data_IF_699629707290
#
_entry.id   IF_699629707290
#
_cell.length_a   1.000
_cell.length_b   1.000
_cell.length_c   1.000
_cell.angle_alpha   90.00
_cell.angle_beta   90.00
_cell.angle_gamma   90.00
#
_symmetry.space_group_name_H-M   'P 1'
#
loop_
_entity.id
_entity.type
_entity.pdbx_description
1 polymer ?
#
# COMPACT_ATOMS: atom_id res chain seq x y z
N UNK A 1 12.06 15.66 34.09
CA UNK A 1 12.23 14.25 34.61
C UNK A 1 11.92 13.56 36.00
N UNK A 2 12.54 14.45 36.85
CA UNK A 2 12.25 14.46 38.51
C UNK A 2 11.32 13.51 38.83
N UNK A 3 10.03 13.87 38.55
CA UNK A 3 8.63 13.47 39.00
C UNK A 3 8.52 11.96 38.65
N UNK A 4 8.89 11.91 36.65
CA UNK A 4 8.95 10.57 36.84
C UNK A 4 9.60 8.96 37.21
N UNK A 5 11.11 9.75 37.59
CA UNK A 5 11.93 9.33 38.10
C UNK A 5 12.00 9.00 40.02
N UNK A 6 10.65 10.02 40.46
CA UNK A 6 10.42 9.46 42.19
C UNK A 6 9.87 7.81 41.99
N UNK A 7 9.03 7.40 40.78
CA UNK A 7 8.61 6.42 41.26
C UNK A 7 8.93 5.50 40.19
N UNK A 8 9.94 5.47 38.88
CA UNK A 8 10.56 4.97 37.96
C UNK A 8 11.95 5.30 37.73
N UNK A 9 12.73 4.31 38.40
CA UNK A 9 14.15 4.59 38.03
C UNK A 9 15.06 4.06 36.80
N UNK A 10 14.16 3.11 36.32
CA UNK A 10 15.05 2.52 35.17
C UNK A 10 14.64 2.57 33.89
N UNK A 11 13.02 2.66 33.78
CA UNK A 11 12.68 2.72 32.09
C UNK A 11 13.03 4.23 31.11
N UNK A 12 13.81 3.73 29.79
CA UNK A 12 14.45 4.62 29.24
C UNK A 12 12.85 5.86 29.23
N UNK A 13 13.18 7.50 29.55
CA UNK A 13 12.27 8.12 29.01
C UNK A 13 12.13 8.84 27.59
N UNK A 14 11.34 8.31 27.03
CA UNK A 14 11.34 8.90 25.12
C UNK A 14 10.36 10.34 25.33
N UNK A 15 11.39 11.39 25.05
CA UNK A 15 11.21 13.01 24.57
C UNK A 15 11.25 13.34 23.29
N UNK A 16 10.17 14.30 23.25
CA UNK A 16 8.89 14.30 21.60
C UNK A 16 9.44 15.52 21.87
N UNK A 17 9.98 15.67 20.43
CA UNK A 17 9.23 17.58 19.46
C UNK A 17 8.47 17.88 19.77
N UNK A 18 8.25 19.26 19.96
CA UNK A 18 6.57 20.04 19.35
C UNK A 18 6.99 20.05 17.82
N UNK A 19 5.60 20.40 17.58
CA UNK A 19 5.48 20.58 16.07
C UNK A 19 5.41 19.37 15.38
N UNK A 20 4.63 18.25 15.48
CA UNK A 20 5.20 16.92 14.45
C UNK A 20 5.99 16.19 15.04
N UNK A 21 6.77 16.54 16.52
CA UNK A 21 7.63 15.26 17.21
C UNK A 21 8.80 15.91 16.38
N UNK A 22 9.48 17.37 15.52
CA UNK A 22 10.42 17.68 15.18
C UNK A 22 11.40 18.71 15.58
N UNK A 23 10.58 19.49 16.69
CA UNK A 23 11.00 20.71 17.47
C UNK A 23 11.27 20.57 18.63
N UNK A 24 12.81 20.51 18.87
CA UNK A 24 13.32 20.35 20.39
C UNK A 24 13.93 21.73 21.10
N UNK A 25 13.25 22.73 20.60
CA UNK A 25 13.81 23.81 21.38
C UNK A 25 12.81 24.18 22.76
N UNK A 26 14.29 24.17 23.63
CA UNK A 26 13.78 23.86 25.09
C UNK A 26 13.75 22.53 25.98
N UNK A 27 14.18 21.73 24.90
CA UNK A 27 14.01 20.01 25.15
C UNK A 27 15.96 20.11 25.62
N UNK A 28 16.69 20.65 25.53
CA UNK A 28 17.63 20.39 25.64
C UNK A 28 18.29 21.33 27.03
N UNK A 29 19.30 21.20 27.99
CA UNK A 29 20.00 20.00 27.57
C UNK A 29 19.04 18.74 28.45
N UNK A 30 19.99 17.28 28.21
CA UNK A 30 18.60 16.02 28.69
C UNK A 30 18.87 16.19 30.09
N UNK A 31 17.77 15.90 30.86
CA UNK A 31 18.02 15.68 32.46
C UNK A 31 18.12 14.51 33.05
N UNK A 32 18.42 13.63 32.47
CA UNK A 32 18.23 12.79 32.37
C UNK A 32 19.20 11.53 31.65
N UNK A 33 19.84 10.36 32.52
CA UNK A 33 21.08 9.96 31.79
C UNK A 33 20.50 8.32 30.31
N UNK A 34 19.42 8.21 30.85
CA UNK A 34 18.35 7.32 30.57
C UNK A 34 17.39 7.32 29.83
N UNK A 35 17.92 9.02 28.61
CA UNK A 35 16.82 9.13 27.91
C UNK A 35 17.13 8.84 26.42
N UNK A 36 15.77 9.08 25.66
CA UNK A 36 15.32 8.48 23.98
C UNK A 36 15.08 10.11 23.24
N UNK A 37 15.80 10.42 21.85
CA UNK A 37 14.43 11.62 21.45
C UNK A 37 13.68 10.60 20.49
N UNK A 38 12.50 11.51 20.67
CA UNK A 38 11.58 10.70 19.84
C UNK A 38 11.41 11.60 18.42
N UNK A 39 11.17 11.41 17.20
CA UNK A 39 10.88 12.33 16.12
C UNK A 39 9.54 11.83 15.11
N UNK A 40 9.28 12.89 14.39
CA UNK A 40 8.12 12.02 13.70
C UNK A 40 8.33 12.00 11.92
N UNK A 41 8.18 11.20 11.01
CA UNK A 41 8.57 10.97 9.50
C UNK A 41 7.72 10.89 8.25
N UNK A 42 7.06 11.84 7.69
CA UNK A 42 5.89 11.41 6.94
C UNK A 42 6.12 12.14 5.27
N UNK A 43 5.88 11.81 4.72
CA UNK A 43 5.61 11.90 3.03
C UNK A 43 7.08 12.69 2.60
N UNK A 44 8.23 12.45 3.07
CA UNK A 44 9.60 12.69 2.45
C UNK A 44 10.24 11.60 1.71
N UNK A 45 10.90 12.31 1.52
CA UNK A 45 11.97 11.32 0.60
C UNK A 45 12.69 9.95 1.57
N UNK A 46 13.09 9.10 1.32
CA UNK A 46 13.47 7.73 2.14
C UNK A 46 15.14 8.05 1.86
N UNK A 47 15.91 8.59 2.48
CA UNK A 47 16.98 9.44 2.58
C UNK A 47 17.88 10.23 3.94
N UNK A 48 19.36 10.18 4.05
CA UNK A 48 20.11 10.29 5.25
C UNK A 48 19.87 11.88 5.15
N UNK A 49 19.75 12.64 3.96
CA UNK A 49 19.51 13.90 3.90
C UNK A 49 18.44 14.55 4.94
N UNK A 50 17.20 13.71 4.52
CA UNK A 50 15.83 13.94 5.05
C UNK A 50 16.17 13.20 6.71
N UNK A 51 17.07 12.39 6.66
CA UNK A 51 17.07 12.08 8.84
C UNK A 51 17.93 12.83 9.38
N UNK A 52 19.13 13.62 8.63
CA UNK A 52 20.07 14.63 9.26
C UNK A 52 19.65 15.12 10.54
N UNK A 53 18.35 16.00 10.42
CA UNK A 53 18.02 16.71 11.81
C UNK A 53 18.26 15.82 13.16
N UNK A 54 17.62 14.25 13.15
CA UNK A 54 17.54 13.48 13.90
C UNK A 54 18.78 12.49 13.90
N UNK A 55 19.79 12.63 13.37
CA UNK A 55 21.11 12.00 13.08
C UNK A 55 22.26 13.25 14.30
N UNK A 56 21.83 14.30 13.59
CA UNK A 56 22.38 15.87 14.23
C UNK A 56 22.15 15.58 16.02
N UNK A 57 21.04 15.09 16.27
CA UNK A 57 20.59 15.10 17.56
C UNK A 57 21.10 14.01 18.09
N UNK A 58 21.03 12.66 18.09
CA UNK A 58 21.62 11.46 18.25
C UNK A 58 23.02 12.13 18.51
N UNK A 59 23.55 12.25 17.72
CA UNK A 59 25.40 12.84 17.54
C UNK A 59 25.60 13.96 18.74
N UNK A 60 24.79 15.25 18.89
CA UNK A 60 25.27 16.15 19.35
C UNK A 60 25.01 15.50 20.89
N UNK A 61 24.03 14.86 21.33
CA UNK A 61 23.54 14.95 22.71
C UNK A 61 23.81 13.36 23.16
N UNK A 62 24.86 12.77 22.38
CA UNK A 62 24.97 11.22 22.55
C UNK A 62 23.79 10.01 22.96
N UNK A 63 22.75 10.24 22.54
CA UNK A 63 21.18 9.67 23.30
C UNK A 63 20.79 9.36 21.88
N UNK A 64 20.10 7.69 22.15
CA UNK A 64 19.55 7.46 21.16
C UNK A 64 17.88 8.01 20.37
N UNK A 65 17.84 7.69 19.25
CA UNK A 65 16.87 7.85 18.44
C UNK A 65 15.91 7.68 18.35
N UNK A 66 14.55 7.59 18.53
CA UNK A 66 12.70 6.45 17.87
C UNK A 66 12.43 7.25 17.00
N UNK A 67 11.95 6.45 16.11
CA UNK A 67 10.76 7.00 14.93
C UNK A 67 9.82 7.25 15.99
N UNK A 68 9.11 7.81 16.55
CA UNK A 68 7.67 7.42 17.25
C UNK A 68 6.23 7.43 16.30
N UNK A 69 6.37 8.14 15.29
CA UNK A 69 5.51 7.97 14.94
C UNK A 69 5.45 8.20 13.24
N UNK A 70 4.88 7.09 12.15
CA UNK A 70 5.21 7.44 10.98
C UNK A 70 4.18 6.61 9.83
N UNK A 71 4.08 6.67 8.55
CA UNK A 71 2.85 5.98 7.83
C UNK A 71 2.51 6.57 6.76
N UNK A 72 1.29 6.60 7.07
CA UNK A 72 0.44 7.15 5.35
C UNK A 72 0.94 7.49 4.00
N UNK A 73 1.08 6.37 3.70
CA UNK A 73 2.18 5.74 2.42
C UNK A 73 2.24 4.71 2.29
N UNK A 74 2.85 5.20 0.46
CA UNK A 74 2.85 3.79 0.20
C UNK A 74 3.54 2.45 0.84
N UNK A 75 3.24 0.84 0.07
CA UNK A 75 4.10 -0.38 0.74
C UNK A 75 5.71 -0.28 0.27
N UNK A 76 5.67 0.93 -0.75
CA UNK A 76 7.50 1.13 -0.92
C UNK A 76 7.73 2.23 -0.18
N UNK A 77 7.12 3.04 0.12
CA UNK A 77 7.82 4.03 0.98
C UNK A 77 8.24 3.16 2.17
N UNK A 78 6.62 2.01 2.65
CA UNK A 78 7.50 1.56 4.23
C UNK A 78 8.67 0.70 4.09
N UNK A 79 8.77 -0.17 2.86
CA UNK A 79 9.97 -0.98 2.66
C UNK A 79 11.22 0.08 2.81
N UNK A 80 11.40 1.17 1.96
CA UNK A 80 12.54 1.85 1.98
C UNK A 80 12.75 2.56 2.83
N UNK A 81 11.70 3.32 4.32
CA UNK A 81 11.73 3.34 5.07
C UNK A 81 12.74 2.84 6.52
N UNK A 82 11.81 1.43 6.41
CA UNK A 82 12.34 0.77 6.84
C UNK A 82 14.21 0.40 6.82
N UNK A 83 14.33 0.33 5.46
CA UNK A 83 15.92 0.04 5.04
C UNK A 83 16.11 0.91 5.88
N UNK A 84 16.10 1.95 5.50
CA UNK A 84 17.23 3.45 5.63
C UNK A 84 16.90 3.32 7.49
N UNK A 85 16.07 3.01 8.17
CA UNK A 85 15.79 2.96 9.71
C UNK A 85 16.69 2.03 9.86
N UNK A 86 16.51 0.64 9.43
CA UNK A 86 17.86 -0.40 9.91
C UNK A 86 19.42 0.14 9.68
N UNK A 87 19.60 0.37 8.48
CA UNK A 87 21.21 0.93 8.27
C UNK A 87 21.22 2.40 9.17
N UNK A 88 20.51 3.00 9.87
CA UNK A 88 21.30 3.76 11.06
C UNK A 88 20.55 3.05 12.67
N UNK A 89 20.32 2.27 12.67
CA UNK A 89 19.85 0.90 14.09
C UNK A 89 18.83 1.99 14.50
N UNK A 90 17.51 2.40 14.01
CA UNK A 90 16.39 3.74 14.32
C UNK A 90 15.55 2.32 14.51
N UNK A 91 15.09 2.06 16.03
CA UNK A 91 13.93 1.47 16.20
C UNK A 91 12.42 2.59 15.77
N UNK A 92 11.19 2.24 15.24
CA UNK A 92 10.15 2.56 14.96
C UNK A 92 8.43 2.18 15.51
N UNK A 93 7.78 3.36 15.68
CA UNK A 93 6.43 2.99 15.37
C UNK A 93 5.51 3.22 14.56
N UNK A 94 5.09 2.39 13.53
CA UNK A 94 3.94 2.88 12.70
C UNK A 94 2.68 3.54 13.01
N UNK A 95 2.35 4.36 12.64
CA UNK A 95 0.76 5.03 13.08
C UNK A 95 0.04 4.88 11.54
N UNK A 96 -1.43 4.44 11.78
CA UNK A 96 -2.11 3.87 13.01
C UNK A 96 -2.46 2.26 12.60
N UNK A 97 -2.09 1.19 13.83
CA UNK A 97 -2.44 -0.31 13.65
C UNK A 97 -3.47 -0.45 12.81
N UNK A 98 -4.70 0.07 13.52
CA UNK A 98 -5.95 -0.07 12.48
C UNK A 98 -6.79 1.37 12.27
N UNK A 99 -7.20 1.01 10.91
CA UNK A 99 -7.48 2.20 10.05
C UNK A 99 -9.43 2.17 9.71
N UNK A 100 -9.63 3.18 9.50
CA UNK A 100 -11.30 2.59 9.34
C UNK A 100 -11.35 2.96 7.78
N UNK A 101 -11.64 1.83 7.35
CA UNK A 101 -11.61 1.94 5.05
C UNK A 101 -10.65 2.59 4.96
N UNK A 102 -9.34 2.47 5.12
CA UNK A 102 -7.85 2.60 4.53
C UNK A 102 -6.79 1.74 4.24
N UNK A 103 -6.28 1.26 3.10
CA UNK A 103 -5.20 0.93 2.57
C UNK A 103 -4.13 0.67 3.13
N UNK A 104 -3.40 1.96 3.90
CA UNK A 104 -2.40 2.35 4.31
C UNK A 104 -2.00 1.58 5.49
N UNK A 105 -2.34 0.76 6.39
CA UNK A 105 -2.25 0.27 7.66
C UNK A 105 -1.91 -1.28 7.71
N UNK A 106 -1.79 -1.90 8.82
CA UNK A 106 -1.39 -2.82 8.68
C UNK A 106 -3.13 -3.78 8.87
N UNK A 107 -3.78 -3.32 9.28
CA UNK A 107 -5.46 -3.95 9.32
C UNK A 107 -6.51 -2.86 8.86
N UNK A 108 -7.30 -2.88 8.31
CA UNK A 108 -8.62 -2.26 8.07
C UNK A 108 -10.10 -2.82 9.09
N UNK A 109 -10.34 -1.39 9.66
CA UNK A 109 -11.54 -1.69 10.45
C UNK A 109 -12.78 -1.18 9.17
N UNK A 110 -13.81 -2.04 9.31
CA UNK A 110 -14.74 -1.92 7.94
C UNK A 110 -15.61 -0.64 8.78
N UNK A 111 -16.08 0.41 7.96
CA UNK A 111 -16.89 1.85 8.55
C UNK A 111 -18.48 0.95 8.03
N UNK A 112 -19.67 1.78 8.89
CA UNK A 112 -20.76 1.53 8.79
C UNK A 112 -21.70 2.12 8.14
N UNK A 113 -22.50 2.38 7.56
CA UNK A 113 -23.62 3.56 6.91
C UNK A 113 -23.67 3.90 8.01
N UNK A 114 -24.38 4.13 9.32
CA UNK A 114 -24.69 4.82 10.62
C UNK A 114 -23.28 5.59 10.41
N UNK A 115 -22.21 5.21 10.31
CA UNK A 115 -20.99 5.85 10.98
C UNK A 115 -20.63 6.95 9.85
N UNK A 116 -21.57 6.71 8.55
CA UNK A 116 -21.10 7.76 7.53
C UNK A 116 -22.02 8.98 7.48
N UNK A 117 -22.85 8.57 7.98
CA UNK A 117 -24.04 9.56 8.86
C UNK A 117 -23.64 10.72 9.53
N UNK A 118 -23.00 10.20 10.91
CA UNK A 118 -22.02 11.02 11.62
C UNK A 118 -21.08 11.68 10.82
N UNK A 119 -20.59 11.06 10.13
CA UNK A 119 -19.28 11.89 8.90
C UNK A 119 -20.20 13.17 8.29
N UNK A 120 -20.71 12.80 7.52
CA UNK A 120 -21.50 13.72 6.94
C UNK A 120 -22.49 14.74 7.37
N UNK A 121 -22.90 14.34 8.77
CA UNK A 121 -23.41 15.35 9.80
C UNK A 121 -22.15 16.23 9.62
N UNK A 122 -21.33 15.84 10.51
CA UNK A 122 -19.40 16.86 11.17
C UNK A 122 -19.69 17.39 9.80
N UNK A 123 -19.52 17.20 8.70
CA UNK A 123 -18.85 17.83 7.50
C UNK A 123 -19.82 19.09 7.08
N UNK A 124 -20.61 18.53 7.01
CA UNK A 124 -21.81 19.27 6.23
C UNK A 124 -22.80 20.14 7.70
N UNK A 125 -23.31 19.71 8.69
CA UNK A 125 -24.27 20.05 9.46
C UNK A 125 -25.53 19.65 9.08
N UNK A 126 -26.63 20.25 9.16
CA UNK A 126 -27.70 19.64 9.38
C UNK A 126 -28.70 18.99 9.96
N UNK A 127 -29.93 17.57 9.97
CA UNK A 127 -30.48 17.65 11.21
C UNK A 127 -29.64 16.45 12.05
N UNK A 128 -29.80 17.28 13.58
CA UNK A 128 -28.14 16.66 14.51
C UNK A 128 -28.47 15.53 14.58
N UNK A 129 -27.97 14.53 14.64
CA UNK A 129 -27.86 13.03 15.15
C UNK A 129 -28.25 13.19 16.59
N UNK A 130 -29.16 11.83 17.07
CA UNK A 130 -29.34 11.74 18.55
C UNK A 130 -28.63 11.14 19.28
N UNK A 131 -28.57 12.13 20.34
CA UNK A 131 -27.46 11.30 21.25
C UNK A 131 -27.27 9.60 21.32
N UNK A 132 -28.51 9.05 21.12
CA UNK A 132 -28.47 7.48 21.22
C UNK A 132 -28.05 6.63 20.01
N UNK A 133 -28.59 7.59 18.85
CA UNK A 133 -28.04 6.67 17.63
C UNK A 133 -26.31 7.01 17.54
N UNK A 134 -25.91 8.40 18.19
CA UNK A 134 -24.35 9.09 17.78
C UNK A 134 -23.51 7.86 18.62
N UNK A 135 -23.72 7.22 20.13
CA UNK A 135 -23.38 6.54 21.10
C UNK A 135 -23.76 5.14 20.63
N UNK A 136 -24.65 4.10 19.50
CA UNK A 136 -24.61 3.15 19.32
C UNK A 136 -24.05 2.75 17.97
N UNK A 137 -23.58 3.75 17.20
CA UNK A 137 -23.13 4.40 16.34
C UNK A 137 -21.29 4.19 16.71
N UNK A 138 -21.13 4.81 17.72
CA UNK A 138 -19.45 4.99 17.80
C UNK A 138 -19.50 3.84 18.72
N UNK A 139 -19.85 2.91 19.46
CA UNK A 139 -20.11 1.78 20.28
C UNK A 139 -19.88 0.31 19.00
N UNK A 140 -20.61 0.92 18.13
CA UNK A 140 -20.66 -0.51 17.15
C UNK A 140 -19.00 -0.55 16.42
N UNK A 141 -18.47 1.42 16.06
CA UNK A 141 -17.14 1.32 15.46
C UNK A 141 -16.24 1.05 16.19
N UNK A 142 -15.95 0.94 17.77
CA UNK A 142 -15.40 0.42 18.97
C UNK A 142 -15.37 -0.94 18.96
N UNK A 143 -16.49 -1.73 18.62
CA UNK A 143 -16.59 -3.35 18.32
C UNK A 143 -16.15 -3.75 16.80
N UNK A 144 -15.90 -3.21 16.19
CA UNK A 144 -15.45 -3.49 14.71
C UNK A 144 -13.95 -3.13 15.47
N UNK A 145 -13.43 -2.50 15.74
CA UNK A 145 -12.06 -2.24 16.43
C UNK A 145 -11.37 -3.37 16.59
N UNK A 146 -12.25 -4.42 17.12
CA UNK A 146 -11.62 -6.04 17.74
C UNK A 146 -10.93 -6.01 16.47
N UNK A 147 -10.04 -6.77 17.30
CA UNK A 147 -8.85 -7.56 16.64
C UNK A 147 -9.56 -8.68 15.47
N UNK A 148 -10.17 -9.49 16.04
CA UNK A 148 -11.48 -10.48 15.47
C UNK A 148 -11.76 -10.35 14.46
N UNK A 149 -12.46 -8.88 14.47
CA UNK A 149 -13.12 -8.28 13.39
C UNK A 149 -12.83 -7.10 12.53
N UNK A 150 -11.18 -6.53 12.37
CA UNK A 150 -10.68 -6.28 11.31
C UNK A 150 -10.12 -7.30 10.08
N UNK A 151 -9.83 -6.29 9.14
CA UNK A 151 -9.75 -6.70 7.83
C UNK A 151 -7.73 -6.96 8.08
N UNK A 152 -7.10 -7.78 7.77
CA UNK A 152 -5.49 -7.92 7.87
C UNK A 152 -4.88 -7.42 6.42
N UNK A 153 -3.71 -6.28 6.60
CA UNK A 153 -3.48 -6.48 5.35
C UNK A 153 -2.65 -6.98 5.03
N UNK A 154 -2.02 -8.17 4.47
CA UNK A 154 -1.34 -9.42 4.61
C UNK A 154 0.20 -8.16 3.73
N UNK A 155 -0.42 -7.85 2.34
CA UNK A 155 0.45 -6.53 1.67
C UNK A 155 1.59 -6.06 2.15
N UNK A 156 0.74 -5.07 3.37
CA UNK A 156 1.51 -4.53 4.36
C UNK A 156 2.38 -4.66 4.94
N UNK A 157 2.15 -5.92 5.73
CA UNK A 157 2.99 -7.09 6.24
C UNK A 157 3.92 -7.46 5.45
N UNK A 158 3.95 -7.66 4.40
CA UNK A 158 4.65 -8.16 4.15
C UNK A 158 5.54 -7.23 3.53
N UNK A 159 5.46 -6.02 2.99
CA UNK A 159 6.32 -4.92 2.60
C UNK A 159 6.94 -4.51 3.90
N UNK A 160 6.54 -4.08 4.91
CA UNK A 160 7.22 -4.20 5.98
C UNK A 160 7.83 -5.23 7.18
N UNK A 161 8.23 -6.52 6.20
CA UNK A 161 9.13 -7.47 7.29
C UNK A 161 9.88 -8.34 6.44
N UNK A 162 8.70 -9.11 5.23
CA UNK A 162 9.56 -9.51 4.24
C UNK A 162 10.61 -8.81 3.12
N UNK A 163 9.77 -7.75 2.43
CA UNK A 163 10.45 -7.24 1.46
C UNK A 163 11.64 -6.02 2.18
N UNK A 164 11.73 -6.02 3.31
CA UNK A 164 12.92 -4.97 3.46
C UNK A 164 14.10 -5.81 3.21
N UNK A 165 14.23 -7.19 3.70
CA UNK A 165 15.13 -8.15 3.43
C UNK A 165 15.50 -9.06 2.26
N UNK A 166 14.56 -9.19 1.35
CA UNK A 166 13.88 -10.09 0.54
C UNK A 166 13.22 -10.04 -1.03
N UNK A 167 14.07 -9.60 -1.98
CA UNK A 167 13.47 -9.11 -3.22
C UNK A 167 12.60 -10.07 -4.03
N UNK A 168 12.25 -11.42 -3.26
CA UNK A 168 11.60 -12.43 -4.40
C UNK A 168 9.99 -12.26 -4.19
N UNK A 169 9.35 -12.53 -5.00
CA UNK A 169 7.88 -12.31 -5.13
C UNK A 169 7.48 -13.56 -4.88
N UNK A 170 5.81 -13.28 -3.79
CA UNK A 170 5.36 -14.53 -3.72
C UNK A 170 3.96 -13.91 -4.10
N UNK A 171 3.44 -15.56 -4.25
CA UNK A 171 1.57 -15.20 -4.99
C UNK A 171 0.78 -14.65 -4.18
N UNK A 172 0.20 -13.45 -4.26
CA UNK A 172 -0.89 -13.24 -3.31
C UNK A 172 -2.11 -13.79 -3.14
N UNK A 173 -2.47 -14.98 -3.92
CA UNK A 173 -3.23 -15.96 -3.92
C UNK A 173 -2.89 -16.92 -4.95
N UNK A 174 -3.36 -18.26 -4.19
CA UNK A 174 -3.53 -19.73 -5.13
C UNK A 174 -4.26 -19.13 -5.94
N UNK A 175 -3.14 -19.04 -7.34
CA UNK A 175 -4.04 -18.93 -8.73
C UNK A 175 -3.58 -20.42 -9.31
N UNK A 176 -4.39 -20.62 -10.04
CA UNK A 176 -4.65 -22.13 -10.47
C UNK A 176 -5.01 -21.77 -12.39
N UNK A 177 -4.63 -22.70 -13.25
CA UNK A 177 -5.09 -22.84 -14.56
C UNK A 177 -5.11 -24.36 -14.75
N UNK A 178 -6.03 -24.61 -15.43
CA UNK A 178 -7.57 -23.21 -16.15
C UNK A 178 -7.79 -22.78 -14.53
N UNK A 179 -8.79 -21.47 -14.93
CA UNK A 179 -9.06 -20.46 -13.85
C UNK A 179 -9.15 -19.08 -14.03
N UNK A 180 -10.33 -18.21 -13.54
CA UNK A 180 -10.29 -17.06 -13.85
C UNK A 180 -9.23 -16.49 -12.39
N UNK A 181 -8.74 -15.24 -12.97
CA UNK A 181 -8.14 -14.68 -12.00
C UNK A 181 -8.32 -13.04 -12.50
N UNK A 182 -8.64 -12.16 -10.85
CA UNK A 182 -8.44 -10.74 -10.96
C UNK A 182 -7.11 -9.87 -11.34
N UNK A 183 -7.47 -9.22 -11.58
CA UNK A 183 -6.34 -8.29 -12.68
C UNK A 183 -5.55 -7.46 -10.69
N UNK A 184 -6.02 -7.59 -9.90
CA UNK A 184 -5.89 -6.70 -8.44
C UNK A 184 -5.16 -8.06 -7.89
N UNK A 185 -4.77 -9.11 -8.42
CA UNK A 185 -4.31 -10.93 -7.34
C UNK A 185 -2.88 -11.00 -8.38
N UNK A 186 -2.36 -9.72 -8.89
CA UNK A 186 -0.92 -9.87 -8.55
C UNK A 186 0.10 -10.17 -7.81
N UNK A 187 1.26 -10.86 -7.76
CA UNK A 187 2.00 -10.84 -6.59
C UNK A 187 2.55 -9.99 -5.96
N UNK A 188 2.60 -10.37 -4.39
CA UNK A 188 3.16 -9.53 -3.47
C UNK A 188 4.85 -9.70 -3.54
N UNK A 189 5.23 -7.99 -3.33
CA UNK A 189 6.76 -8.01 -3.86
C UNK A 189 6.93 -6.49 -3.98
N UNK A 190 8.09 -6.28 -4.35
CA UNK A 190 8.72 -5.06 -4.02
C UNK A 190 8.38 -4.26 -5.82
N UNK A 191 8.00 -3.17 -6.01
CA UNK A 191 8.32 -2.56 -7.61
C UNK A 191 9.27 -3.11 -8.08
N UNK A 192 9.39 -3.03 -9.57
CA UNK A 192 9.82 -3.57 -10.43
C UNK A 192 10.48 -5.16 -10.37
N UNK A 193 9.94 -5.68 -9.23
CA UNK A 193 9.78 -7.01 -9.26
C UNK A 193 8.33 -7.94 -9.71
N UNK A 194 7.71 -7.36 -8.87
CA UNK A 194 5.78 -7.83 -8.68
C UNK A 194 4.90 -7.32 -9.57
N UNK A 195 4.91 -6.02 -10.25
CA UNK A 195 4.40 -4.94 -10.28
C UNK A 195 5.80 -3.61 -10.60
N UNK A 196 5.15 -3.06 -11.72
CA UNK A 196 5.70 -1.70 -11.74
C UNK A 196 4.26 -0.59 -11.89
N UNK A 197 4.62 0.30 -11.18
CA UNK A 197 3.65 1.69 -11.35
C UNK A 197 4.36 2.94 -11.61
N UNK A 198 4.14 4.35 -11.96
CA UNK A 198 5.08 5.21 -12.33
C UNK A 198 4.36 6.63 -11.13
N UNK A 199 3.02 6.22 -10.73
CA UNK A 199 2.37 6.90 -9.27
C UNK A 199 2.45 6.34 -8.16
N UNK A 200 3.94 5.53 -7.54
CA UNK A 200 3.45 4.87 -6.31
C UNK A 200 3.87 5.31 -4.70
N UNK A 201 4.05 6.54 -4.87
CA UNK A 201 4.33 7.11 -3.36
C UNK A 201 4.16 8.33 -2.95
N UNK A 202 4.20 9.17 -2.17
CA UNK A 202 3.44 10.44 -2.18
C UNK A 202 4.82 11.19 -1.16
N UNK A 203 5.12 12.45 -1.75
CA UNK A 203 6.76 12.91 -1.72
C UNK A 203 6.58 14.47 -1.34
N UNK A 204 5.09 15.07 -0.55
CA UNK A 204 4.76 16.39 -0.91
C UNK A 204 5.17 17.50 0.10
N UNK A 205 6.31 16.64 1.21
CA UNK A 205 6.63 17.36 1.77
C UNK A 205 7.88 17.75 1.52
N UNK A 206 8.93 16.82 0.82
CA UNK A 206 10.32 17.05 0.19
C UNK A 206 10.06 18.04 -0.76
N UNK A 207 8.79 17.72 -1.90
CA UNK A 207 8.91 18.78 -2.78
C UNK A 207 7.52 18.38 -3.39
N UNK A 208 6.53 19.28 -3.07
CA UNK A 208 4.91 19.73 -3.24
C UNK A 208 4.64 19.14 -5.10
N UNK A 209 5.57 19.11 -5.68
CA UNK A 209 5.27 18.86 -6.87
C UNK A 209 5.29 17.23 -6.93
N UNK A 210 5.07 16.45 -6.31
CA UNK A 210 5.51 15.01 -5.92
C UNK A 210 4.70 14.54 -4.79
N UNK A 211 3.31 15.57 -4.57
CA UNK A 211 2.21 15.03 -4.10
C UNK A 211 1.34 14.00 -5.11
N UNK A 212 0.98 12.83 -4.78
CA UNK A 212 0.36 11.57 -5.58
C UNK A 212 -0.57 11.07 -4.55
N UNK A 213 -1.36 10.63 -5.36
CA UNK A 213 -2.29 9.54 -4.15
C UNK A 213 -1.61 8.12 -4.99
N UNK A 214 -1.37 7.84 -4.35
CA UNK A 214 -0.58 6.20 -4.80
C UNK A 214 -1.66 4.88 -4.71
N UNK A 215 -1.69 4.04 -5.63
CA UNK A 215 -2.99 3.83 -5.85
C UNK A 215 -4.26 4.55 -6.14
N UNK A 216 -4.68 5.42 -6.94
CA UNK A 216 -5.22 6.60 -6.83
C UNK A 216 -6.92 6.10 -6.72
N UNK A 217 -6.99 4.98 -7.02
CA UNK A 217 -8.90 4.50 -6.37
C UNK A 217 -8.74 3.96 -4.80
N UNK A 218 -7.69 3.79 -4.39
CA UNK A 218 -7.67 3.78 -2.74
C UNK A 218 -8.59 2.41 -2.46
N UNK A 219 -8.11 1.33 -3.48
CA UNK A 219 -8.86 0.23 -2.95
C UNK A 219 -7.87 -1.14 -3.05
N UNK A 220 -8.46 -1.98 -1.85
CA UNK A 220 -7.89 -3.51 -1.60
C UNK A 220 -5.95 -3.26 -1.38
N UNK A 221 -5.80 -2.68 -1.68
CA UNK A 221 -3.92 -2.58 -1.63
C UNK A 221 -3.33 -1.51 -1.29
N UNK A 222 -2.06 -1.50 -0.70
CA UNK A 222 -1.88 -0.11 -0.42
C UNK A 222 -0.22 0.05 -1.28
N UNK A 223 -0.24 -1.25 -2.23
CA UNK A 223 0.90 -0.76 -3.45
C UNK A 223 0.22 0.23 -4.46
N UNK A 224 1.88 0.46 -5.14
CA UNK A 224 1.56 1.84 -6.38
C UNK A 224 0.08 1.86 -6.97
N UNK A 225 0.35 0.44 -7.68
CA UNK A 225 -1.07 0.21 -8.40
C UNK A 225 -2.29 0.87 -8.14
N UNK A 226 -2.60 1.32 -9.34
CA UNK A 226 -3.90 1.68 -9.11
C UNK A 226 -5.27 0.84 -9.31
N UNK A 227 -5.92 0.90 -8.39
CA UNK A 227 -7.34 -0.24 -8.43
C UNK A 227 -8.86 0.22 -7.90
N UNK A 228 -9.10 0.83 -8.66
CA UNK A 228 -10.89 1.12 -8.46
C UNK A 228 -11.80 0.17 -8.55
N UNK A 229 -13.09 0.98 -8.08
CA UNK A 229 -13.81 -0.03 -7.76
C UNK A 229 -15.15 0.34 -9.09
N UNK A 230 -15.84 -0.97 -9.58
CA UNK A 230 -16.54 -0.67 -10.65
C UNK A 230 -18.23 -0.33 -10.15
N UNK A 231 -19.07 0.23 -10.67
CA UNK A 231 -20.19 0.32 -10.11
C UNK A 231 -21.35 -0.74 -9.71
N UNK A 232 -20.78 -1.92 -10.04
CA UNK A 232 -21.15 -2.69 -9.81
C UNK A 232 -20.61 -3.81 -8.42
N UNK A 233 -20.20 -2.75 -7.65
CA UNK A 233 -19.13 -3.14 -6.44
C UNK A 233 -17.26 -4.09 -7.34
N UNK A 234 -17.40 -4.67 -7.92
CA UNK A 234 -16.26 -5.14 -8.28
C UNK A 234 -15.12 -4.57 -8.53
N UNK A 235 -13.92 -5.04 -8.74
CA UNK A 235 -12.44 -3.93 -8.76
C UNK A 235 -12.35 -4.60 -9.98
N UNK A 236 -10.89 -3.56 -10.44
CA UNK A 236 -10.39 -3.42 -11.84
C UNK A 236 -9.17 -2.36 -11.68
N UNK A 237 -7.75 -2.88 -11.87
CA UNK A 237 -6.63 -2.13 -12.59
C UNK A 237 -6.66 -1.34 -13.30
N UNK A 238 -6.72 0.51 -13.21
CA UNK A 238 -6.74 1.32 -13.80
C UNK A 238 -6.01 1.99 -14.02
N UNK A 239 -5.97 3.18 -14.74
CA UNK A 239 -5.12 4.59 -14.53
C UNK A 239 -3.99 4.04 -15.46
N UNK A 240 -3.80 2.70 -15.99
CA UNK A 240 -2.64 2.31 -16.10
C UNK A 240 -1.57 3.25 -17.01
N UNK A 241 -0.33 3.15 -17.09
CA UNK A 241 0.17 3.74 -17.69
C UNK A 241 1.44 3.09 -18.91
N UNK A 242 1.01 2.87 -20.18
CA UNK A 242 2.88 2.62 -21.18
C UNK A 242 4.04 2.84 -20.10
N UNK A 243 4.27 1.38 -20.25
CA UNK A 243 6.04 0.86 -19.32
C UNK A 243 5.04 0.08 -18.44
N UNK A 244 3.86 0.26 -17.36
CA UNK A 244 3.71 -0.72 -16.46
C UNK A 244 3.44 -1.88 -16.58
N UNK A 245 3.23 -2.60 -15.66
CA UNK A 245 2.91 -4.39 -15.91
C UNK A 245 2.70 -4.71 -14.43
N UNK A 246 2.25 -6.07 -14.39
CA UNK A 246 1.83 -6.75 -13.35
C UNK A 246 1.99 -8.31 -13.66
N UNK A 247 2.42 -8.86 -12.52
CA UNK A 247 3.31 -10.25 -12.00
C UNK A 247 2.69 -11.37 -11.76
N UNK A 248 2.11 -11.85 -12.17
CA UNK A 248 1.05 -13.46 -12.00
C UNK A 248 1.76 -14.67 -11.41
N UNK A 249 1.30 -15.10 -10.27
CA UNK A 249 2.38 -16.79 -10.01
C UNK A 249 0.90 -17.53 -10.27
N UNK A 250 0.94 -18.13 -10.94
CA UNK A 250 -0.24 -19.30 -11.76
C UNK A 250 0.19 -20.37 -11.66
N UNK A 251 -0.42 -22.31 -10.96
CA UNK A 251 -0.39 -23.04 -11.15
C UNK A 251 -1.03 -23.85 -12.16
N UNK A 252 -0.10 -24.76 -12.67
CA UNK A 252 -0.95 -25.58 -13.74
C UNK A 252 -0.61 -26.90 -13.03
N UNK A 253 -1.69 -27.71 -13.59
CA UNK A 253 -1.40 -29.23 -13.15
C UNK A 253 -0.25 -30.11 -14.24
N UNK A 254 -0.86 -29.77 -15.61
CA UNK A 254 0.24 -30.31 -16.37
C UNK A 254 1.04 -29.01 -17.01
N UNK A 255 1.89 -29.28 -17.96
CA UNK A 255 1.98 -28.80 -19.05
C UNK A 255 1.27 -28.81 -20.42
N UNK A 256 0.59 -27.62 -20.44
CA UNK A 256 -0.17 -27.38 -21.62
C UNK A 256 -0.57 -26.03 -22.41
N UNK A 257 -0.62 -25.80 -23.70
CA UNK A 257 -1.00 -24.88 -24.17
C UNK A 257 -2.07 -24.48 -23.94
N UNK A 258 -2.30 -22.94 -22.79
CA UNK A 258 -3.43 -22.32 -22.96
C UNK A 258 -4.17 -21.32 -23.80
N UNK A 259 -5.63 -20.70 -23.86
CA UNK A 259 -5.82 -19.73 -24.27
C UNK A 259 -6.54 -18.32 -22.86
N UNK A 260 -5.90 -17.32 -23.07
CA UNK A 260 -6.26 -16.36 -22.27
C UNK A 260 -7.51 -15.18 -22.86
N UNK A 261 -8.47 -15.38 -21.78
CA UNK A 261 -9.91 -14.48 -21.98
C UNK A 261 -9.35 -13.03 -21.37
N UNK A 262 -9.30 -12.16 -22.43
CA UNK A 262 -8.72 -10.61 -20.94
C UNK A 262 -10.12 -9.65 -21.70
N UNK A 263 -10.02 -9.63 -19.93
CA UNK A 263 -11.77 -8.64 -19.84
C UNK A 263 -11.15 -7.84 -19.61
N UNK A 264 -11.45 -6.29 -20.45
CA UNK A 264 -10.88 -5.02 -20.23
C UNK A 264 -12.00 -4.06 -21.06
N UNK A 265 -11.37 -2.87 -20.10
CA UNK A 265 -12.49 -1.71 -20.96
C UNK A 265 -11.02 -0.57 -21.26
N UNK A 266 -11.28 0.40 -22.52
CA UNK A 266 -10.34 1.16 -22.88
C UNK A 266 -11.32 2.46 -24.06
N UNK A 267 -10.63 3.55 -23.92
CA UNK A 267 -11.19 4.74 -24.85
C UNK A 267 -11.08 4.85 -26.02
N UNK A 268 -9.08 4.00 -25.79
CA UNK A 268 -8.44 4.19 -27.54
C UNK A 268 -8.50 2.43 -27.28
N UNK A 269 -7.61 2.05 -28.99
CA UNK A 269 -7.33 1.00 -29.39
C UNK A 269 -5.93 1.57 -28.35
N UNK A 270 -5.62 0.25 -27.80
CA UNK A 270 -4.50 0.00 -27.09
C UNK A 270 -3.81 -1.46 -27.30
N UNK A 271 -2.75 -1.68 -26.56
CA UNK A 271 -2.40 -3.34 -26.55
C UNK A 271 -1.44 -3.51 -25.43
N UNK A 272 -1.64 -4.60 -25.19
CA UNK A 272 -0.86 -5.11 -24.23
C UNK A 272 0.14 -6.43 -24.63
N UNK A 273 0.95 -6.81 -23.89
CA UNK A 273 2.27 -7.66 -23.93
C UNK A 273 1.97 -8.83 -22.92
N UNK A 274 1.69 -10.29 -23.15
CA UNK A 274 1.95 -11.16 -22.03
C UNK A 274 3.55 -11.61 -21.88
N UNK A 275 4.24 -11.42 -21.20
CA UNK A 275 5.52 -11.76 -20.98
C UNK A 275 5.64 -13.13 -19.72
N UNK A 276 6.95 -13.94 -20.33
CA UNK A 276 7.29 -14.53 -18.47
C UNK A 276 8.02 -13.58 -17.83
N UNK A 277 8.69 -14.44 -16.51
CA UNK A 277 8.70 -13.48 -15.79
C UNK A 277 10.75 -13.08 -15.87
N UNK A 278 11.17 -13.28 -16.91
CA UNK A 278 12.17 -13.08 -17.58
C UNK A 278 12.52 -11.84 -18.82
N UNK A 279 11.04 -11.58 -18.92
CA UNK A 279 10.61 -10.06 -19.64
C UNK A 279 10.90 -10.78 -21.54
N UNK A 280 10.87 -12.03 -21.74
CA UNK A 280 10.55 -13.09 -22.64
C UNK A 280 9.05 -12.61 -23.20
N UNK A 281 8.63 -12.13 -24.22
CA UNK A 281 7.07 -12.36 -24.57
C UNK A 281 6.64 -13.32 -25.31
N UNK A 282 5.72 -13.44 -24.49
CA UNK A 282 4.89 -14.78 -25.29
C UNK A 282 3.79 -14.71 -26.06
N UNK A 283 3.33 -13.65 -26.29
CA UNK A 283 2.10 -13.04 -26.86
C UNK A 283 1.66 -11.45 -26.75
N UNK A 284 1.04 -10.79 -28.01
CA UNK A 284 0.50 -9.41 -27.99
C UNK A 284 -1.12 -9.65 -28.11
N UNK A 285 -1.26 -8.60 -27.83
CA UNK A 285 -2.97 -8.62 -27.63
C UNK A 285 -3.14 -7.16 -28.07
N UNK A 286 -3.78 -6.95 -29.08
CA UNK A 286 -4.55 -5.83 -29.63
C UNK A 286 -5.70 -5.70 -28.75
N UNK A 287 -6.08 -4.36 -28.30
CA UNK A 287 -7.20 -4.24 -27.56
C UNK A 287 -7.91 -3.04 -28.63
N UNK A 288 -8.86 -3.20 -29.06
CA UNK A 288 -10.11 -2.24 -29.66
C UNK A 288 -10.73 -1.45 -28.64
N UNK A 289 -10.75 -0.05 -28.99
CA UNK A 289 -11.59 0.84 -28.08
C UNK A 289 -13.14 0.12 -27.75
N UNK A 290 -13.10 -0.03 -26.69
CA UNK A 290 -14.42 -0.63 -25.93
C UNK A 290 -15.90 1.25 -25.79
N UNK A 291 -14.96 1.97 -25.52
CA UNK A 291 -16.41 3.10 -25.59
C UNK A 291 -16.55 3.62 -24.43
N UNK A 292 -15.79 3.38 -23.54
CA UNK A 292 -16.09 3.63 -21.89
C UNK A 292 -15.08 3.31 -21.10
N UNK A 293 -14.81 3.83 -20.18
CA UNK A 293 -13.87 3.20 -18.41
C UNK A 293 -14.73 1.97 -18.11
N UNK A 294 -16.08 1.83 -18.09
CA UNK A 294 -16.63 0.78 -17.69
C UNK A 294 -17.54 0.21 -19.08
N UNK A 295 -16.94 0.09 -19.76
CA UNK A 295 -17.83 -0.53 -21.08
C UNK A 295 -16.57 -2.00 -21.47
N UNK A 296 -17.17 -2.79 -20.67
CA UNK A 296 -16.10 -4.23 -20.51
C UNK A 296 -16.43 -5.03 -21.91
N UNK A 297 -15.14 -5.68 -22.34
CA UNK A 297 -14.86 -6.88 -23.69
C UNK A 297 -13.91 -7.58 -23.29
N UNK A 298 -14.23 -8.77 -23.68
CA UNK A 298 -13.26 -9.89 -23.66
C UNK A 298 -12.62 -9.90 -24.96
N UNK A 299 -11.34 -10.30 -25.32
CA UNK A 299 -10.53 -10.50 -25.92
C UNK A 299 -9.60 -11.83 -25.94
N UNK A 300 -9.43 -12.82 -26.70
CA UNK A 300 -9.06 -13.75 -26.71
C UNK A 300 -8.04 -14.00 -27.04
N UNK A 301 -6.39 -14.57 -26.48
CA UNK A 301 -5.39 -15.41 -27.46
C UNK A 301 -4.84 -16.50 -26.83
N UNK A 302 -4.81 -16.85 -27.61
CA UNK A 302 -4.38 -18.91 -27.51
C UNK A 302 -2.38 -18.56 -28.26
N UNK A 303 -2.14 -20.12 -27.55
CA UNK A 303 -0.70 -20.52 -27.42
C UNK A 303 -0.15 -20.05 -26.37
N UNK A 304 -1.02 -19.62 -25.22
CA UNK A 304 0.42 -19.11 -24.11
C UNK A 304 0.61 -21.12 -23.48
N UNK A 305 2.57 -21.15 -23.68
CA UNK A 305 2.57 -22.72 -22.78
C UNK A 305 2.93 -22.07 -21.34
N UNK A 306 2.36 -23.53 -20.61
CA UNK A 306 3.12 -23.26 -19.26
C UNK A 306 3.33 -24.65 -18.81
N UNK A 307 4.08 -24.34 -17.95
CA UNK A 307 4.88 -26.29 -17.51
C UNK A 307 4.02 -26.68 -16.55
N UNK A 308 3.98 -27.79 -16.14
CA UNK A 308 3.94 -28.54 -15.32
C UNK A 308 4.02 -27.49 -13.35
N UNK A 309 2.80 -27.60 -12.99
CA UNK A 309 3.39 -26.78 -11.55
C UNK A 309 3.66 -25.15 -11.46
N UNK A 310 4.63 -24.27 -11.33
CA UNK A 310 4.05 -22.88 -11.47
C UNK A 310 4.94 -22.25 -12.29
N UNK A 311 4.15 -21.51 -12.76
CA UNK A 311 4.20 -20.22 -13.90
C UNK A 311 3.84 -18.43 -13.53
N UNK A 312 5.30 -17.65 -13.63
CA UNK A 312 5.03 -16.45 -13.72
C UNK A 312 5.08 -15.75 -14.99
N UNK A 313 4.14 -15.04 -14.81
CA UNK A 313 3.24 -14.18 -16.36
C UNK A 313 3.81 -12.69 -15.91
N UNK A 314 3.58 -11.85 -16.86
CA UNK A 314 3.11 -10.35 -17.00
C UNK A 314 2.28 -9.92 -17.75
N UNK A 315 1.52 -9.31 -17.55
CA UNK A 315 1.03 -8.53 -18.30
C UNK A 315 1.42 -7.18 -18.06
N UNK A 316 1.71 -6.40 -19.38
CA UNK A 316 2.52 -5.30 -19.85
C UNK A 316 1.90 -4.74 -20.09
N UNK A 317 1.39 -3.23 -20.00
CA UNK A 317 0.93 -2.27 -20.93
C UNK A 317 1.16 -1.49 -21.63
N UNK A 318 1.41 -1.56 -22.99
CA UNK A 318 2.07 -0.83 -24.14
C UNK A 318 1.51 0.41 -23.90
N UNK A 319 0.18 0.89 -23.97
CA UNK A 319 -0.52 2.30 -24.11
C UNK A 319 -1.05 2.91 -22.58
N UNK A 320 -1.40 4.37 -22.33
CA UNK A 320 -1.98 4.35 -21.10
C UNK A 320 -3.79 4.20 -21.27
N UNK A 321 -3.97 3.87 -20.19
CA UNK A 321 -5.89 4.20 -20.04
C UNK A 321 -6.02 2.31 -20.38
N UNK A 322 -5.71 1.45 -20.12
CA UNK A 322 -6.31 0.28 -19.96
C UNK A 322 -6.69 -0.10 -19.05
N UNK A 323 -8.22 -0.47 -18.53
CA UNK A 323 -8.60 -1.17 -17.67
C UNK A 323 -8.68 -2.32 -17.51
N UNK A 324 -7.95 -3.10 -16.70
CA UNK A 324 -8.06 -4.61 -16.84
C UNK A 324 -8.99 -5.14 -15.24
N UNK A 325 -9.76 -5.93 -15.61
CA UNK A 325 -10.81 -6.29 -14.81
C UNK A 325 -10.39 -7.74 -14.21
N UNK A 326 -10.17 -8.44 -15.20
CA UNK A 326 -9.55 -9.92 -15.40
C UNK A 326 -9.39 -10.70 -16.12
N UNK A 327 -8.38 -11.84 -15.96
CA UNK A 327 -8.31 -12.96 -17.45
C UNK A 327 -8.35 -14.47 -17.03
N UNK A 328 -8.66 -15.18 -18.18
CA UNK A 328 -9.53 -16.50 -17.90
C UNK A 328 -8.54 -17.33 -18.55
N UNK A 329 -7.75 -18.09 -17.86
CA UNK A 329 -7.22 -19.29 -18.17
C UNK A 329 -8.00 -20.26 -18.84
N UNK A 330 -8.22 -21.07 -20.40
CA UNK A 330 -9.11 -22.29 -20.52
C UNK A 330 -7.79 -22.92 -21.09
#
# INVERSE_FOLDING_TARGET
>A
TEAIRTVDKKHIIIIEGNGWGNNYNGLTPLWDNNMAFSFHKYWNYNDDATLKFALDLREKHNAPIWLGETGENSNVWFTELIQLLDKHNIGYAFWPMKKIDNIAGITNVKITPEYQELLDYWKNGGEKPSKEFAQKTLMQIANNYKFNNVEIKNDVIDAMFRQTKDNSTKPFKNLQAPGKILATDYDLGRMGAAYLDKDFINLWVSDPAKRSEWNSGNQLRNDGVDIYKTNDNQYYVGKTENGEWLQYTINAKDSKTYTFDINYASNTTAKIRIENASGKQLATVSLNSTGGNEIWKIVSVKGINFKKGENKIRIYFENDGVNLKSFEVK
#
